data_IF_939258273107
#
_entry.id   IF_939258273107
#
_cell.length_a   1.000
_cell.length_b   1.000
_cell.length_c   1.000
_cell.angle_alpha   90.00
_cell.angle_beta   90.00
_cell.angle_gamma   90.00
#
_symmetry.space_group_name_H-M   'P 1'
#
loop_
_entity.id
_entity.type
_entity.pdbx_description
1 polymer ?
#
# COMPACT_ATOMS: atom_id res chain seq x y z
N UNK A 1 -16.20 15.62 -18.78
CA UNK A 1 -14.48 15.41 -18.41
C UNK A 1 -14.43 14.42 -17.08
N UNK A 2 -14.29 13.52 -16.97
CA UNK A 2 -14.14 12.93 -15.16
C UNK A 2 -13.50 13.47 -14.62
N UNK A 3 -13.63 13.48 -13.07
CA UNK A 3 -12.84 14.72 -12.16
C UNK A 3 -11.13 14.32 -12.30
N UNK A 4 -10.90 13.16 -12.20
CA UNK A 4 -9.30 12.74 -12.92
C UNK A 4 -8.74 13.50 -13.87
N UNK A 5 -9.47 13.64 -14.62
CA UNK A 5 -9.09 14.81 -15.82
C UNK A 5 -9.30 16.02 -15.57
N UNK A 6 -10.02 16.31 -14.88
CA UNK A 6 -9.85 18.14 -14.84
C UNK A 6 -8.62 18.47 -13.60
N UNK A 7 -8.34 17.33 -12.66
CA UNK A 7 -7.10 17.08 -11.94
C UNK A 7 -6.34 17.09 -12.59
N UNK A 8 -5.86 16.67 -13.95
CA UNK A 8 -5.04 16.57 -14.39
C UNK A 8 -4.27 17.98 -15.85
N UNK A 9 -6.00 18.60 -15.74
CA UNK A 9 -5.83 19.67 -16.49
C UNK A 9 -5.02 21.08 -15.89
N UNK A 10 -4.27 21.60 -16.33
CA UNK A 10 -3.52 22.83 -15.27
C UNK A 10 -4.79 24.05 -15.37
N UNK A 11 -5.18 24.05 -16.38
CA UNK A 11 -6.16 25.03 -17.10
C UNK A 11 -7.46 25.09 -16.32
N UNK A 12 -7.81 23.85 -15.88
CA UNK A 12 -9.14 23.77 -15.49
C UNK A 12 -9.54 24.77 -14.15
N UNK A 13 -10.33 25.38 -14.45
CA UNK A 13 -11.09 26.36 -13.51
C UNK A 13 -12.48 25.75 -12.30
N UNK A 14 -11.57 25.67 -11.12
CA UNK A 14 -12.82 24.92 -10.24
C UNK A 14 -13.43 26.23 -9.38
N UNK A 15 -13.17 27.43 -9.68
CA UNK A 15 -14.29 28.65 -8.99
C UNK A 15 -14.57 28.02 -7.75
N UNK A 16 -15.71 28.08 -7.25
CA UNK A 16 -15.88 27.73 -5.71
C UNK A 16 -16.31 26.51 -5.12
N UNK A 17 -15.47 25.47 -6.19
CA UNK A 17 -15.84 23.94 -5.97
C UNK A 17 -14.95 23.69 -4.82
N UNK A 18 -15.87 23.11 -4.01
CA UNK A 18 -15.14 22.43 -2.69
C UNK A 18 -15.37 20.56 -2.27
N UNK A 19 -14.51 20.41 -1.58
CA UNK A 19 -14.61 19.02 -0.94
C UNK A 19 -14.11 18.74 0.14
N UNK A 20 -14.82 17.72 0.82
CA UNK A 20 -14.38 17.16 2.29
C UNK A 20 -13.21 16.27 2.23
N UNK A 21 -13.46 16.14 3.53
CA UNK A 21 -11.69 14.90 3.70
C UNK A 21 -12.13 13.73 2.74
N UNK A 22 -13.14 13.11 3.00
CA UNK A 22 -13.15 11.73 2.67
C UNK A 22 -13.69 11.59 1.32
N UNK A 23 -14.20 12.83 0.42
CA UNK A 23 -13.72 12.64 -0.95
C UNK A 23 -12.63 13.06 -1.35
N UNK A 24 -11.62 13.73 -1.06
CA UNK A 24 -10.15 14.24 -0.89
C UNK A 24 -9.55 12.49 -1.21
N UNK A 25 -9.98 11.66 -0.13
CA UNK A 25 -9.28 10.55 -0.04
C UNK A 25 -9.48 9.57 -0.94
N UNK A 26 -10.35 9.73 -1.26
CA UNK A 26 -11.33 9.12 -2.46
C UNK A 26 -10.75 9.40 -3.64
N UNK A 27 -10.60 10.66 -4.39
CA UNK A 27 -10.07 11.39 -5.58
C UNK A 27 -8.80 10.93 -5.60
N UNK A 28 -7.68 11.04 -4.23
CA UNK A 28 -5.99 10.89 -4.65
C UNK A 28 -5.49 10.00 -4.53
N UNK A 29 -6.68 8.69 -3.76
CA UNK A 29 -6.28 7.13 -4.40
C UNK A 29 -6.58 7.04 -5.93
N UNK A 30 -7.60 7.23 -6.16
CA UNK A 30 -7.95 7.30 -7.37
C UNK A 30 -6.99 7.57 -8.49
N UNK A 31 -6.87 8.75 -8.15
CA UNK A 31 -5.61 9.58 -9.33
C UNK A 31 -4.02 8.71 -9.32
N UNK A 32 -4.08 8.64 -7.95
CA UNK A 32 -2.82 7.28 -8.05
C UNK A 32 -3.25 5.73 -8.61
N UNK A 33 -4.35 5.41 -8.31
CA UNK A 33 -4.55 4.25 -9.35
C UNK A 33 -4.55 4.82 -10.82
N UNK A 34 -5.16 5.46 -11.06
CA UNK A 34 -4.96 5.67 -12.48
C UNK A 34 -3.99 5.78 -12.96
N UNK A 35 -2.99 6.54 -12.65
CA UNK A 35 -1.51 6.44 -12.40
C UNK A 35 -0.69 5.18 -12.74
N UNK A 36 -0.83 4.33 -11.63
CA UNK A 36 -0.22 2.41 -11.76
C UNK A 36 -1.04 1.92 -12.80
N UNK A 37 -2.01 2.59 -13.40
CA UNK A 37 -2.66 1.40 -14.53
C UNK A 37 -2.47 1.75 -16.06
N UNK A 38 -1.24 2.79 -15.99
CA UNK A 38 -0.86 3.71 -17.36
C UNK A 38 0.86 3.23 -17.32
N UNK A 39 0.92 2.63 -16.31
CA UNK A 39 2.34 2.19 -16.12
C UNK A 39 2.87 1.11 -15.93
N UNK A 40 4.02 0.39 -16.11
CA UNK A 40 4.44 -1.04 -15.62
C UNK A 40 4.48 -1.71 -14.55
N UNK A 41 4.63 -2.69 -13.92
CA UNK A 41 4.29 -2.87 -12.42
C UNK A 41 5.50 -2.70 -12.20
N UNK A 42 6.64 -2.45 -12.21
CA UNK A 42 8.16 -1.68 -11.63
C UNK A 42 7.64 -0.43 -11.03
N UNK A 43 6.58 0.46 -11.83
CA UNK A 43 5.72 1.72 -10.46
C UNK A 43 5.50 0.94 -9.40
N UNK A 44 4.89 -0.20 -9.15
CA UNK A 44 4.20 -0.51 -7.82
C UNK A 44 5.05 -0.87 -6.63
N UNK A 45 6.44 -1.10 -7.31
CA UNK A 45 7.48 -1.73 -6.10
C UNK A 45 8.29 -0.07 -5.87
N UNK A 46 7.90 0.95 -6.38
CA UNK A 46 8.90 2.07 -6.30
C UNK A 46 7.73 2.74 -5.06
N UNK A 47 6.63 2.70 -5.66
CA UNK A 47 5.50 3.15 -4.65
C UNK A 47 5.61 2.25 -3.39
N UNK A 48 5.55 0.95 -3.36
CA UNK A 48 5.64 0.02 -2.02
C UNK A 48 6.91 0.47 -1.15
N UNK A 49 7.98 1.26 -1.83
CA UNK A 49 9.14 1.44 -1.30
C UNK A 49 9.00 2.63 -0.23
N UNK A 50 8.54 3.77 -1.27
CA UNK A 50 8.21 5.17 -0.54
C UNK A 50 7.13 5.42 0.25
N UNK A 51 5.84 4.87 -0.11
CA UNK A 51 5.03 4.71 0.14
C UNK A 51 4.58 4.91 1.70
N UNK A 52 4.11 6.79 2.57
CA UNK A 52 3.32 6.60 3.70
C UNK A 52 2.08 6.09 3.75
N UNK A 53 1.99 5.45 4.66
CA UNK A 53 0.97 4.57 5.73
C UNK A 53 -0.38 4.96 5.78
N UNK A 54 -0.29 6.32 5.88
CA UNK A 54 -1.33 7.16 6.60
C UNK A 54 -1.87 8.03 5.17
N UNK A 55 -0.79 7.85 4.01
CA UNK A 55 -2.14 7.68 2.62
C UNK A 55 -3.36 7.13 2.45
N UNK A 56 -4.32 6.82 1.73
CA UNK A 56 -5.44 5.85 1.57
C UNK A 56 -5.45 5.03 1.19
N UNK A 57 -5.62 3.60 2.24
CA UNK A 57 -5.03 2.64 2.25
C UNK A 57 -5.77 2.01 0.53
N UNK A 58 -6.58 2.38 0.13
CA UNK A 58 -7.53 2.01 -1.35
C UNK A 58 -6.57 1.75 -2.28
N UNK A 59 -5.22 2.49 -2.43
CA UNK A 59 -4.38 2.12 -3.38
C UNK A 59 -3.47 0.79 -2.81
N UNK A 60 -2.99 0.71 -1.89
CA UNK A 60 -2.53 -0.61 -1.16
C UNK A 60 -3.37 -1.97 -1.55
N UNK A 61 -4.58 -1.82 -1.15
CA UNK A 61 -5.79 -3.00 -1.55
C UNK A 61 -5.29 -3.07 -3.05
N UNK A 62 -5.50 -2.06 -3.68
CA UNK A 62 -5.67 -2.18 -5.11
C UNK A 62 -4.62 -2.65 -5.63
N UNK A 63 -3.38 -2.82 -5.22
CA UNK A 63 -2.13 -3.07 -5.34
C UNK A 63 -2.12 -4.36 -5.03
N UNK A 64 -2.28 -5.03 -3.93
CA UNK A 64 -1.99 -6.37 -3.54
C UNK A 64 -3.65 -7.41 -4.31
N UNK A 65 -4.58 -6.75 -5.05
CA UNK A 65 -5.42 -7.77 -5.86
C UNK A 65 -4.77 -7.84 -7.27
N UNK A 66 -4.06 -6.99 -7.57
CA UNK A 66 -3.41 -7.48 -9.12
C UNK A 66 -2.29 -8.56 -9.06
N UNK A 67 -3.03 -9.25 -10.05
CA UNK A 67 -1.88 -10.63 -10.04
C UNK A 67 -0.74 -10.82 -10.97
N UNK A 68 -0.40 -9.54 -11.83
CA UNK A 68 1.05 -9.58 -12.02
C UNK A 68 1.75 -8.25 -11.44
N UNK A 69 1.33 -7.98 -9.73
CA UNK A 69 2.38 -7.63 -8.91
C UNK A 69 3.35 -8.39 -8.55
N UNK A 70 4.68 -7.98 -8.67
CA UNK A 70 5.41 -8.45 -8.02
C UNK A 70 5.30 -9.63 -6.93
N UNK A 71 5.86 -11.20 -6.53
CA UNK A 71 5.50 -11.07 -5.29
C UNK A 71 6.71 -10.68 -4.03
N UNK A 72 7.66 -10.19 -4.77
CA UNK A 72 8.55 -9.29 -3.70
C UNK A 72 8.22 -8.39 -3.15
N UNK A 73 7.58 -7.25 -4.10
CA UNK A 73 6.65 -6.22 -3.57
C UNK A 73 5.47 -6.46 -2.49
N UNK A 74 4.37 -7.56 -2.83
CA UNK A 74 3.56 -8.00 -1.97
C UNK A 74 4.18 -8.68 -0.69
N UNK A 75 5.45 -8.92 -0.69
CA UNK A 75 5.91 -9.24 0.67
C UNK A 75 6.38 -7.81 1.42
N UNK A 76 7.15 -7.53 0.51
CA UNK A 76 7.77 -5.88 1.71
C UNK A 76 6.55 -5.28 1.92
N UNK A 77 5.00 -5.35 1.31
CA UNK A 77 4.09 -4.69 1.44
C UNK A 77 3.31 -4.78 2.95
N UNK A 78 3.24 -6.56 2.46
CA UNK A 78 2.62 -7.16 4.60
C UNK A 78 3.63 -6.89 5.45
N UNK A 79 5.05 -6.70 5.24
CA UNK A 79 5.77 -6.40 6.17
C UNK A 79 5.68 -5.06 6.75
N UNK A 80 5.88 -4.13 6.01
CA UNK A 80 5.75 -2.66 6.41
C UNK A 80 4.22 -2.28 7.19
N UNK A 81 3.24 -3.48 6.21
CA UNK A 81 1.94 -3.41 7.37
C UNK A 81 1.98 -3.75 9.11
N UNK A 82 3.17 -4.34 9.54
CA UNK A 82 2.86 -4.99 10.71
C UNK A 82 1.91 -6.03 11.49
N UNK A 83 2.28 -7.21 10.66
CA UNK A 83 0.79 -8.08 10.09
C UNK A 83 0.69 -8.37 11.32
N UNK A 84 1.67 -8.48 12.23
CA UNK A 84 1.64 -8.72 14.02
C UNK A 84 0.42 -8.43 14.68
N UNK A 85 0.26 -6.93 14.62
CA UNK A 85 -1.28 -6.45 15.03
C UNK A 85 -2.63 -7.31 14.94
N UNK A 86 -2.17 -7.70 13.16
CA UNK A 86 -4.02 -8.60 13.11
C UNK A 86 -4.01 -9.46 13.49
N UNK A 87 -2.58 -10.42 13.91
CA UNK A 87 -2.63 -12.07 14.75
C UNK A 87 -3.06 -11.96 16.07
N UNK A 88 -3.62 -10.83 16.92
CA UNK A 88 -4.44 -10.53 17.94
C UNK A 88 -6.09 -11.11 17.53
N UNK A 89 -6.02 -11.15 16.28
CA UNK A 89 -7.83 -11.05 16.30
C UNK A 89 -8.03 -12.37 15.33
N UNK A 90 -8.41 -13.35 16.18
CA UNK A 90 -8.68 -15.00 15.69
C UNK A 90 -9.57 -14.55 14.18
N UNK A 91 -9.92 -14.14 13.55
CA UNK A 91 -11.16 -13.47 12.46
C UNK A 91 -11.63 -11.91 12.52
N UNK A 92 -12.05 -11.51 11.19
CA UNK A 92 -12.39 -10.49 11.28
C UNK A 92 -13.33 -9.65 11.96
N UNK A 93 -14.62 -10.40 12.12
CA UNK A 93 -15.70 -10.17 13.28
C UNK A 93 -15.22 -9.63 14.33
N UNK A 94 -13.95 -10.41 15.22
CA UNK A 94 -13.41 -10.37 16.35
C UNK A 94 -12.45 -8.46 16.19
N UNK A 95 -11.96 -8.58 15.01
CA UNK A 95 -11.50 -7.35 14.75
C UNK A 95 -12.32 -6.33 14.84
N UNK A 96 -13.49 -6.08 13.99
CA UNK A 96 -14.28 -5.43 14.01
C UNK A 96 -15.09 -5.00 15.18
N UNK A 97 -15.53 -5.61 15.78
CA UNK A 97 -15.68 -5.57 17.12
C UNK A 97 -15.40 -4.61 18.46
N UNK A 98 -14.21 -5.41 18.26
CA UNK A 98 -13.03 -4.47 19.03
C UNK A 98 -12.18 -3.53 18.59
N UNK A 99 -11.71 -3.36 17.38
CA UNK A 99 -10.85 -2.30 16.63
C UNK A 99 -11.28 -2.28 15.11
N UNK A 100 -12.36 -1.54 15.09
CA UNK A 100 -13.38 -1.09 13.90
C UNK A 100 -12.60 0.01 13.11
N UNK A 101 -11.17 0.51 13.58
CA UNK A 101 -10.87 1.47 12.71
C UNK A 101 -9.69 0.77 12.05
N UNK A 102 -9.13 -0.33 12.64
CA UNK A 102 -7.62 -1.22 12.17
C UNK A 102 -8.39 -2.30 10.80
N UNK A 103 -10.24 -2.32 10.51
CA UNK A 103 -10.90 -3.12 9.65
C UNK A 103 -10.26 -3.27 8.46
N UNK A 104 -9.48 -2.18 7.83
CA UNK A 104 -8.99 -2.15 6.28
C UNK A 104 -7.50 -2.47 6.12
N UNK A 105 -6.88 -2.21 7.58
CA UNK A 105 -5.55 -2.87 7.26
C UNK A 105 -5.52 -4.38 7.66
N UNK A 106 -6.54 -4.62 8.26
CA UNK A 106 -6.80 -6.04 8.88
C UNK A 106 -7.49 -6.85 7.20
N UNK A 107 -8.18 -6.70 6.50
CA UNK A 107 -8.36 -7.09 5.29
C UNK A 107 -7.80 -7.14 4.49
N UNK A 108 -6.52 -6.14 3.77
CA UNK A 108 -5.65 -5.91 3.29
C UNK A 108 -4.57 -7.07 3.53
N UNK A 109 -4.33 -7.12 5.02
CA UNK A 109 -3.21 -7.93 5.49
C UNK A 109 -3.92 -9.53 5.40
N UNK A 110 -5.08 -9.85 5.37
CA UNK A 110 -5.35 -11.50 5.18
C UNK A 110 -5.70 -11.47 3.47
N UNK A 111 -5.46 -10.12 2.42
CA UNK A 111 -5.76 -10.78 1.07
C UNK A 111 -4.35 -10.83 0.43
N UNK A 112 -3.42 -10.31 1.25
CA UNK A 112 -1.96 -10.54 0.87
C UNK A 112 -1.72 -11.98 1.43
N UNK A 113 -2.16 -12.18 2.31
CA UNK A 113 -1.74 -13.98 2.63
C UNK A 113 -2.25 -14.47 2.49
N UNK A 114 -3.74 -14.56 1.50
CA UNK A 114 -4.48 -15.27 0.60
C UNK A 114 -3.97 -15.80 -0.28
N UNK A 115 -3.56 -14.22 -1.16
CA UNK A 115 -2.59 -14.71 -2.86
C UNK A 115 -1.72 -14.61 -2.57
N UNK A 116 -0.84 -14.66 -1.19
CA UNK A 116 1.02 -14.99 -1.36
C UNK A 116 0.91 -16.51 -1.13
N UNK A 117 -0.41 -17.16 -0.27
CA UNK A 117 -0.51 -18.65 -0.28
C UNK A 117 -0.88 -19.17 -1.17
N UNK A 118 -1.57 -18.63 -2.08
CA UNK A 118 -2.87 -19.72 -2.90
C UNK A 118 -1.72 -19.08 -4.50
N UNK A 119 -0.52 -18.67 -4.32
CA UNK A 119 0.21 -18.65 -5.74
C UNK A 119 -0.27 -17.51 -6.30
N UNK A 120 -1.12 -16.83 -6.10
CA UNK A 120 -1.67 -15.53 -7.03
C UNK A 120 -0.50 -14.46 -7.83
N UNK A 121 0.04 -14.30 -7.22
CA UNK A 121 1.11 -13.48 -8.12
C UNK A 121 1.85 -14.45 -8.35
N UNK A 122 2.21 -13.45 -9.68
CA UNK A 122 2.94 -14.16 -10.98
C UNK A 122 4.43 -14.03 -11.29
N UNK A 123 4.63 -13.31 -10.83
CA UNK A 123 6.15 -12.83 -11.08
C UNK A 123 7.19 -12.72 -9.57
N UNK A 124 8.13 -12.87 -9.72
CA UNK A 124 8.89 -12.99 -8.73
C UNK A 124 10.46 -12.03 -8.89
N UNK A 125 10.45 -10.92 -9.18
CA UNK A 125 12.16 -10.01 -9.73
C UNK A 125 12.11 -9.26 -8.70
N UNK A 126 11.70 -8.88 -7.20
CA UNK A 126 12.19 -7.88 -6.61
C UNK A 126 12.76 -8.68 -5.30
N UNK A 127 14.17 -8.36 -4.58
CA UNK A 127 14.54 -8.88 -3.60
C UNK A 127 13.42 -8.59 -2.68
N UNK A 128 13.46 -9.01 -1.69
CA UNK A 128 12.93 -8.72 -0.13
C UNK A 128 13.10 -9.94 0.64
N UNK A 129 13.98 -9.36 2.20
CA UNK A 129 14.08 -10.01 3.11
C UNK A 129 13.71 -9.75 4.63
N UNK A 130 12.63 -10.34 5.01
CA UNK A 130 11.99 -9.69 6.13
C UNK A 130 12.83 -9.76 7.47
N UNK A 131 13.69 -10.53 7.71
CA UNK A 131 15.43 -10.48 8.67
C UNK A 131 15.98 -9.66 8.22
N UNK A 132 16.02 -8.52 7.27
CA UNK A 132 17.66 -8.11 7.06
C UNK A 132 16.55 -6.78 5.45
N UNK A 133 16.43 -5.97 6.18
CA UNK A 133 15.60 -5.10 5.23
C UNK A 133 16.64 -4.16 4.10
N UNK A 134 17.10 -4.34 3.98
CA UNK A 134 17.84 -3.74 3.24
C UNK A 134 17.98 -1.93 2.63
N UNK A 135 16.51 -2.25 2.55
CA UNK A 135 15.82 -0.62 2.24
C UNK A 135 15.69 0.14 3.21
N UNK A 136 16.30 -0.54 4.78
CA UNK A 136 16.12 0.53 5.86
C UNK A 136 16.94 -0.31 7.02
N UNK A 137 18.52 -0.12 6.18
CA UNK A 137 19.88 -0.45 6.81
C UNK A 137 19.91 -1.29 7.85
N UNK A 138 19.18 -2.36 7.24
CA UNK A 138 18.94 -3.67 7.65
C UNK A 138 18.53 -4.54 8.44
N UNK A 139 17.37 -3.82 8.75
CA UNK A 139 16.17 -3.83 9.58
C UNK A 139 15.34 -5.16 9.95
N UNK A 140 15.18 -5.71 11.04
CA UNK A 140 14.69 -7.17 11.17
C UNK A 140 12.77 -6.87 11.42
N UNK A 141 12.50 -6.92 10.31
CA UNK A 141 10.54 -6.89 10.77
C UNK A 141 10.36 -8.10 11.63
N UNK A 142 11.12 -8.97 11.79
CA UNK A 142 10.74 -10.34 12.92
C UNK A 142 11.35 -9.99 14.03
N UNK A 143 11.89 -9.25 14.43
CA UNK A 143 12.86 -9.37 15.42
C UNK A 143 12.04 -9.59 16.91
N UNK A 144 11.15 -8.85 16.99
CA UNK A 144 10.02 -8.09 17.81
C UNK A 144 9.12 -8.67 18.35
N UNK A 145 8.25 -10.15 16.98
CA UNK A 145 7.13 -10.53 17.17
C UNK A 145 7.18 -11.37 18.29
N UNK A 146 5.76 -11.49 18.87
CA UNK A 146 6.04 -12.10 20.15
C UNK A 146 4.47 -13.56 19.77
N UNK A 147 4.70 -14.30 19.34
CA UNK A 147 4.07 -15.80 18.63
C UNK A 147 3.05 -16.07 20.09
N UNK A 148 3.03 -15.17 21.47
CA UNK A 148 2.25 -16.06 22.20
C UNK A 148 0.70 -14.72 22.63
N UNK A 149 1.04 -14.03 21.75
CA UNK A 149 0.22 -12.64 21.57
C UNK A 149 -0.72 -12.79 20.16
N UNK A 150 -0.61 -14.34 19.46
CA UNK A 150 -1.03 -14.46 18.26
C UNK A 150 -1.70 -15.68 18.59
N UNK A 151 -3.33 -15.27 17.98
CA UNK A 151 -4.08 -16.40 17.91
C UNK A 151 -4.28 -17.25 16.50
N UNK A 152 -4.02 -16.17 15.59
CA UNK A 152 -3.70 -16.88 14.55
C UNK A 152 -1.88 -16.85 14.21
N UNK A 153 -1.53 -18.00 13.55
CA UNK A 153 0.13 -17.53 13.05
C UNK A 153 0.05 -16.89 11.63
N UNK A 154 1.33 -16.06 12.10
CA UNK A 154 1.90 -15.72 10.59
C UNK A 154 2.27 -16.80 9.68
N UNK A 155 2.19 -16.55 8.41
CA UNK A 155 2.22 -17.96 7.72
C UNK A 155 3.71 -18.21 7.53
N UNK A 156 3.74 -19.47 7.17
CA UNK A 156 5.75 -19.35 6.95
C UNK A 156 6.54 -19.11 5.82
N UNK A 157 5.64 -19.23 5.01
CA UNK A 157 6.01 -18.20 3.24
C UNK A 157 6.16 -17.06 3.89
N UNK A 158 5.75 -15.95 4.61
CA UNK A 158 5.99 -15.19 4.39
C UNK A 158 7.28 -14.63 5.38
N UNK A 159 7.45 -15.58 6.12
CA UNK A 159 8.96 -15.07 6.57
C UNK A 159 10.11 -15.70 5.20
N UNK A 160 10.42 -16.36 4.24
CA UNK A 160 10.67 -16.57 3.14
C UNK A 160 11.86 -15.58 2.58
N UNK A 161 12.59 -15.23 2.61
CA UNK A 161 13.54 -14.09 2.17
C UNK A 161 13.05 -14.43 0.02
N UNK A 162 13.33 -12.77 -0.83
CA UNK A 162 12.99 -13.59 -1.70
C UNK A 162 14.35 -12.69 -2.34
N UNK A 163 14.78 -13.57 -3.35
CA UNK A 163 16.01 -13.11 -4.32
C UNK A 163 15.74 -12.30 -5.24
N UNK A 164 16.19 -11.65 -5.53
CA UNK A 164 16.17 -10.56 -6.68
C UNK A 164 17.07 -9.29 -7.26
N UNK A 165 16.09 -8.07 -8.04
CA UNK A 165 16.53 -7.06 -8.02
C UNK A 165 16.02 -5.94 -7.04
N UNK A 166 17.09 -5.22 -6.46
CA UNK A 166 16.44 -4.28 -5.12
C UNK A 166 16.64 -3.04 -6.34
N UNK A 167 15.72 -2.34 -6.15
CA UNK A 167 15.84 -0.81 -7.49
C UNK A 167 16.18 0.15 -6.13
N UNK A 168 16.57 1.35 -6.46
CA UNK A 168 16.32 2.65 -5.67
C UNK A 168 15.19 2.76 -5.35
N UNK A 169 15.02 3.29 -3.81
CA UNK A 169 14.14 3.99 -3.10
C UNK A 169 14.10 5.86 -4.27
N UNK A 170 12.77 5.99 -4.37
CA UNK A 170 12.35 7.14 -4.84
C UNK A 170 12.29 8.10 -3.94
N UNK A 171 12.43 9.15 -4.33
CA UNK A 171 12.52 10.47 -3.30
C UNK A 171 11.16 11.14 -3.59
N UNK A 172 9.88 10.27 -3.56
CA UNK A 172 8.69 10.72 -3.73
C UNK A 172 8.35 11.26 -2.30
N UNK A 173 7.28 12.40 -2.37
CA UNK A 173 6.95 13.55 -1.12
C UNK A 173 5.86 12.27 -1.03
N UNK A 174 5.92 12.30 0.58
CA UNK A 174 4.71 10.81 0.80
C UNK A 174 4.25 9.71 0.44
N UNK A 175 5.57 9.43 -0.34
CA UNK A 175 5.43 8.30 -1.30
C UNK A 175 4.44 8.23 -2.38
N UNK A 176 4.17 9.29 -2.85
CA UNK A 176 3.53 10.24 -4.02
C UNK A 176 4.31 10.45 -5.57
N UNK A 177 4.54 9.78 -6.36
CA UNK A 177 4.97 9.83 -7.78
C UNK A 177 5.02 11.42 -7.92
N UNK A 178 5.94 11.46 -8.41
CA UNK A 178 6.44 13.09 -8.38
C UNK A 178 5.80 13.85 -9.92
N UNK A 179 5.23 13.29 -10.76
CA UNK A 179 4.16 13.14 -12.00
C UNK A 179 3.15 13.84 -11.36
N UNK A 180 2.42 13.98 -10.21
CA UNK A 180 1.33 13.42 -9.91
C UNK A 180 1.49 14.45 -8.68
N UNK A 181 2.27 14.76 -8.01
CA UNK A 181 2.30 16.44 -7.03
C UNK A 181 1.41 17.60 -7.28
N UNK A 182 1.65 18.37 -8.89
CA UNK A 182 0.77 19.30 -9.30
C UNK A 182 -0.30 18.75 -9.38
N UNK A 183 -0.94 17.77 -9.44
CA UNK A 183 -2.56 17.34 -9.47
C UNK A 183 -3.16 16.84 -7.97
N UNK A 184 -2.12 16.73 -7.02
CA UNK A 184 -2.16 16.63 -5.59
C UNK A 184 -2.13 17.60 -4.82
N UNK A 185 -1.42 18.96 -5.19
CA UNK A 185 -1.88 20.10 -4.91
C UNK A 185 -3.14 21.05 -4.99
N UNK A 186 -3.02 20.50 -6.33
CA UNK A 186 -4.42 20.86 -7.07
C UNK A 186 -5.60 20.85 -6.53
N UNK A 187 -5.49 18.93 -6.28
CA UNK A 187 -6.48 18.22 -4.81
C UNK A 187 -6.72 18.62 -3.72
N UNK A 188 -5.49 19.29 -2.94
CA UNK A 188 -5.51 19.63 -1.60
C UNK A 188 -6.38 20.86 -1.48
N UNK A 189 -6.29 22.03 -2.19
CA UNK A 189 -6.68 23.10 -2.63
C UNK A 189 -8.31 23.78 -3.02
N UNK A 190 -8.78 22.51 -2.87
CA UNK A 190 -10.27 22.21 -2.98
C UNK A 190 -10.79 21.68 -1.82
N UNK A 191 -9.64 21.20 -0.29
CA UNK A 191 -10.27 20.84 0.71
C UNK A 191 -10.78 21.90 1.81
N UNK A 192 -12.33 22.40 2.12
CA UNK A 192 -12.85 23.05 2.87
C UNK A 192 -12.03 22.81 4.34
N UNK A 193 -11.49 24.06 4.74
CA UNK A 193 -10.64 24.33 6.09
C UNK A 193 -12.13 24.04 7.30
#
# INVERSE_FOLDING_TARGET
MDFINKLLDENYDWGDERIDEDVYDELSAELIIDYLKKHDSEIRQKLALSWNFDNPKKVIQWIVEQSDTDKGTCLLLYWRMAPDFSKQFANRKECENTHSWYLEDYDIIQTLERNYMAGFYKNQHYAFNPRNDFYQDGYDWTASLNPSDFKVPIPQDMFTPLEGIALDVPSWEEGIPEDLQPAMDRLADLVDE
#
